data_IF_807543115982
#
_entry.id   IF_807543115982
#
_cell.length_a   1.000
_cell.length_b   1.000
_cell.length_c   1.000
_cell.angle_alpha   90.00
_cell.angle_beta   90.00
_cell.angle_gamma   90.00
#
_symmetry.space_group_name_H-M   'P 1'
#
loop_
_entity.id
_entity.type
_entity.pdbx_description
1 polymer ?
#
# COMPACT_ATOMS: atom_id res chain seq x y z
N UNK A 1 -22.93 6.32 47.42
CA UNK A 1 -22.36 7.60 46.67
C UNK A 1 -20.72 7.59 46.46
N UNK A 2 -20.04 5.94 45.86
CA UNK A 2 -19.03 5.12 45.60
C UNK A 2 -19.42 4.65 44.33
N UNK A 3 -20.21 4.24 43.93
CA UNK A 3 -20.79 4.14 42.63
C UNK A 3 -20.20 4.83 41.23
N UNK A 4 -20.65 6.05 41.59
CA UNK A 4 -20.54 7.55 40.73
C UNK A 4 -19.12 7.46 40.40
N UNK A 5 -18.05 7.53 41.78
CA UNK A 5 -16.77 7.45 41.14
C UNK A 5 -15.95 6.03 40.31
N UNK A 6 -16.71 5.01 40.53
CA UNK A 6 -16.34 3.64 39.44
C UNK A 6 -16.98 3.75 38.22
N UNK A 7 -18.14 4.83 37.73
CA UNK A 7 -18.47 4.89 36.64
C UNK A 7 -17.81 5.72 35.93
N UNK A 8 -17.51 7.04 36.43
CA UNK A 8 -16.15 7.50 35.82
C UNK A 8 -15.00 7.24 35.48
N UNK A 9 -14.72 6.30 36.34
CA UNK A 9 -13.55 5.30 36.13
C UNK A 9 -13.49 4.88 34.34
N UNK A 10 -14.54 3.98 34.46
CA UNK A 10 -15.09 3.63 33.54
C UNK A 10 -15.29 4.49 32.35
N UNK A 11 -15.84 5.04 32.31
CA UNK A 11 -16.15 5.93 31.14
C UNK A 11 -14.61 6.79 30.46
N UNK A 12 -13.87 7.40 31.46
CA UNK A 12 -12.80 7.56 31.17
C UNK A 12 -11.61 7.02 30.40
N UNK A 13 -11.83 5.28 30.66
CA UNK A 13 -11.30 4.37 30.00
C UNK A 13 -11.78 3.85 28.39
N UNK A 14 -13.16 4.19 28.41
CA UNK A 14 -13.74 3.69 27.29
C UNK A 14 -12.58 5.19 26.42
N UNK A 15 -12.68 6.66 26.50
CA UNK A 15 -12.64 7.50 25.86
C UNK A 15 -10.91 7.22 25.12
N UNK A 16 -9.89 6.68 25.95
CA UNK A 16 -8.84 6.65 25.27
C UNK A 16 -8.39 5.61 24.06
N UNK A 17 -9.60 4.60 23.88
CA UNK A 17 -9.28 3.70 23.14
C UNK A 17 -9.38 4.72 21.18
N UNK A 18 -9.88 5.58 21.40
CA UNK A 18 -9.49 6.15 19.61
C UNK A 18 -8.33 6.13 19.38
N UNK A 19 -8.03 5.69 19.07
CA UNK A 19 -6.20 5.90 18.65
C UNK A 19 -6.41 6.16 17.92
N UNK A 20 -6.18 7.04 16.58
CA UNK A 20 -6.63 7.33 15.21
C UNK A 20 -5.93 6.82 14.26
N UNK A 21 -5.96 5.05 14.35
CA UNK A 21 -5.10 4.08 13.32
C UNK A 21 -5.53 4.55 11.54
N UNK A 22 -4.80 4.37 11.16
CA UNK A 22 -5.18 4.47 9.68
C UNK A 22 -6.01 3.22 9.56
N UNK A 23 -6.78 3.10 8.66
CA UNK A 23 -8.17 2.38 8.21
C UNK A 23 -7.04 1.01 7.71
N UNK A 24 -7.50 0.25 7.58
CA UNK A 24 -6.85 -0.97 6.97
C UNK A 24 -7.75 -2.51 6.43
N UNK A 25 -8.83 -2.17 6.20
CA UNK A 25 -10.19 -3.01 6.23
C UNK A 25 -9.62 -4.54 5.60
N UNK A 26 -9.11 -4.62 4.35
CA UNK A 26 -8.31 -6.08 4.55
C UNK A 26 -6.86 -6.55 5.44
N UNK A 27 -6.85 -5.14 6.04
CA UNK A 27 -5.04 -5.30 6.87
C UNK A 27 -4.46 -6.12 6.22
N UNK A 28 -4.01 -5.28 4.58
CA UNK A 28 -3.11 -5.73 4.21
C UNK A 28 -1.68 -5.28 4.59
N UNK A 29 -1.48 -5.04 5.73
CA UNK A 29 -0.12 -4.01 6.42
C UNK A 29 0.06 -5.14 7.13
N UNK A 30 -1.04 -5.97 7.91
CA UNK A 30 -0.50 -7.16 8.67
C UNK A 30 -0.49 -8.31 7.93
N UNK A 31 -1.17 -8.66 7.12
CA UNK A 31 -0.49 -9.73 5.90
C UNK A 31 0.65 -9.68 5.21
N UNK A 32 1.00 -8.47 4.47
CA UNK A 32 2.39 -7.97 4.19
C UNK A 32 3.65 -8.54 5.98
N UNK A 33 3.27 -8.04 7.15
CA UNK A 33 4.05 -8.61 8.23
C UNK A 33 4.15 -9.59 8.37
N UNK A 34 3.21 -10.41 8.32
CA UNK A 34 3.25 -11.94 8.39
C UNK A 34 3.48 -12.93 7.24
N UNK A 35 2.96 -12.04 6.36
CA UNK A 35 4.00 -12.86 4.70
C UNK A 35 4.62 -12.08 4.20
N UNK A 36 4.52 -12.82 2.60
CA UNK A 36 5.50 -12.24 1.86
C UNK A 36 4.57 -10.84 1.24
N UNK A 37 4.82 -9.66 0.79
CA UNK A 37 4.25 -8.65 0.18
C UNK A 37 4.14 -9.25 -1.26
N UNK A 38 2.81 -9.20 -1.60
CA UNK A 38 2.90 -10.12 -3.12
C UNK A 38 2.68 -8.68 -3.75
N UNK A 39 3.57 -8.26 -5.25
CA UNK A 39 3.93 -6.79 -5.84
C UNK A 39 3.19 -7.76 -6.87
N UNK A 40 2.24 -7.13 -8.09
CA UNK A 40 2.00 -6.94 -9.19
C UNK A 40 3.28 -6.62 -10.55
N UNK A 41 3.33 -7.00 -11.50
CA UNK A 41 4.10 -6.40 -12.67
C UNK A 41 3.70 -6.36 -13.63
N UNK A 42 3.12 -4.94 -13.87
CA UNK A 42 2.61 -5.58 -15.32
C UNK A 42 3.67 -5.54 -16.42
N UNK A 43 3.47 -6.48 -17.40
CA UNK A 43 4.52 -7.05 -18.41
C UNK A 43 4.22 -5.45 -19.63
N UNK A 44 5.52 -5.49 -19.67
CA UNK A 44 6.28 -4.16 -20.62
C UNK A 44 7.35 -5.37 -21.49
N UNK A 45 6.78 -4.60 -23.16
CA UNK A 45 7.77 -4.91 -23.96
C UNK A 45 9.53 -4.70 -23.63
N UNK A 46 10.40 -5.66 -23.51
CA UNK A 46 11.80 -5.47 -22.85
C UNK A 46 12.67 -4.51 -23.93
N UNK A 47 13.24 -3.24 -23.50
CA UNK A 47 13.43 -2.00 -24.35
C UNK A 47 12.72 -0.97 -24.04
N UNK A 48 11.16 -1.05 -23.97
CA UNK A 48 10.22 -0.07 -23.45
C UNK A 48 11.03 1.18 -22.48
N UNK A 49 10.09 2.59 -22.55
CA UNK A 49 10.79 3.16 -21.48
C UNK A 49 9.41 2.51 -20.01
N UNK A 50 8.91 2.36 -20.51
CA UNK A 50 7.75 2.13 -19.37
C UNK A 50 8.45 0.76 -18.67
N UNK A 51 9.53 -0.11 -19.29
CA UNK A 51 10.15 -1.39 -18.76
C UNK A 51 11.07 -1.03 -17.75
N UNK A 52 11.89 0.18 -18.19
CA UNK A 52 12.82 0.91 -17.67
C UNK A 52 12.52 1.03 -16.57
N UNK A 53 10.98 2.12 -16.17
CA UNK A 53 10.35 2.68 -15.38
C UNK A 53 9.69 1.30 -13.87
N UNK A 54 9.31 0.91 -15.23
CA UNK A 54 9.32 -0.51 -13.79
C UNK A 54 10.15 -1.56 -13.37
N UNK A 55 11.27 -1.29 -13.68
CA UNK A 55 12.39 -2.03 -13.08
C UNK A 55 12.69 -1.19 -11.83
N UNK A 56 13.09 -0.06 -11.99
CA UNK A 56 12.95 0.86 -10.92
C UNK A 56 11.93 1.13 -9.83
N UNK A 57 10.80 1.00 -10.40
CA UNK A 57 10.17 0.56 -9.22
C UNK A 57 9.97 -1.13 -8.91
N UNK A 58 10.86 -2.10 -8.93
CA UNK A 58 10.72 -3.11 -8.69
C UNK A 58 12.03 -3.01 -7.84
N UNK A 59 13.20 -2.74 -7.76
CA UNK A 59 13.99 -1.77 -7.08
C UNK A 59 13.95 -1.09 -6.10
N UNK A 60 12.80 -0.28 -6.09
CA UNK A 60 11.76 0.26 -4.91
C UNK A 60 11.06 -0.36 -3.80
N UNK A 61 10.46 -1.92 -4.84
CA UNK A 61 10.06 -2.29 -3.71
C UNK A 61 10.78 -3.15 -3.18
N UNK A 62 12.30 -3.56 -3.35
CA UNK A 62 12.93 -4.14 -2.71
C UNK A 62 13.86 -3.59 -1.23
N UNK A 63 13.76 -2.19 -1.77
CA UNK A 63 14.39 -1.29 -0.80
C UNK A 63 13.33 -1.08 0.29
N UNK A 64 11.81 -1.43 -0.06
CA UNK A 64 11.12 -0.81 0.87
C UNK A 64 10.56 -2.28 1.66
N UNK A 65 11.12 -3.50 1.01
CA UNK A 65 11.16 -4.55 1.62
C UNK A 65 12.39 -4.67 2.80
N UNK A 66 13.55 -4.45 1.92
CA UNK A 66 14.68 -4.15 3.12
C UNK A 66 14.15 -3.34 4.20
N UNK A 67 13.90 -2.10 4.08
CA UNK A 67 13.55 -1.32 4.80
C UNK A 67 12.08 -1.58 6.15
N UNK A 68 11.58 -2.39 5.84
CA UNK A 68 10.21 -3.05 6.79
C UNK A 68 10.72 -4.24 7.45
N UNK A 69 11.60 -4.98 6.21
CA UNK A 69 12.52 -6.16 7.00
C UNK A 69 11.09 -6.96 6.44
N UNK A 70 10.56 -6.88 5.43
CA UNK A 70 9.39 -8.10 4.43
C UNK A 70 9.80 -8.38 3.40
N UNK A 71 9.24 -9.56 2.92
CA UNK A 71 9.85 -9.44 1.55
C UNK A 71 8.89 -9.91 0.72
N UNK A 72 9.65 -9.33 -0.57
CA UNK A 72 8.26 -9.20 -2.15
C UNK A 72 8.61 -10.08 -2.82
N UNK A 73 7.37 -11.25 -3.10
CA UNK A 73 6.80 -11.69 -3.99
C UNK A 73 6.32 -10.94 -5.43
N UNK A 74 7.07 -11.30 -6.55
CA UNK A 74 6.54 -10.53 -7.86
C UNK A 74 6.07 -11.33 -8.36
N UNK A 75 4.76 -10.71 -9.18
CA UNK A 75 3.80 -11.89 -9.95
C UNK A 75 3.40 -10.85 -11.31
N UNK A 76 3.83 -11.19 -12.32
CA UNK A 76 3.83 -11.10 -13.38
C UNK A 76 2.46 -10.91 -14.51
N UNK A 77 1.88 -9.73 -14.89
CA UNK A 77 0.64 -10.17 -15.15
C UNK A 77 -0.04 -9.03 -16.17
N UNK A 78 -1.14 -8.71 -17.16
CA UNK A 78 -1.51 -7.86 -17.70
C UNK A 78 -2.33 -6.82 -16.76
N UNK A 79 -2.56 -5.72 -17.29
CA UNK A 79 -3.33 -4.45 -16.46
C UNK A 79 -4.34 -4.93 -15.37
N UNK A 80 -5.16 -5.38 -16.17
CA UNK A 80 -6.34 -5.99 -16.21
C UNK A 80 -6.58 -7.39 -15.09
N UNK A 81 -5.54 -8.16 -15.38
CA UNK A 81 -5.64 -9.24 -14.83
C UNK A 81 -5.27 -8.54 -13.07
N UNK A 82 -4.32 -7.95 -12.85
CA UNK A 82 -3.38 -7.37 -11.79
C UNK A 82 -4.62 -6.26 -11.17
N UNK A 83 -5.08 -5.62 -11.52
CA UNK A 83 -6.26 -4.67 -11.27
C UNK A 83 -7.40 -5.67 -10.57
N UNK A 84 -7.89 -6.58 -11.22
CA UNK A 84 -8.29 -7.83 -10.98
C UNK A 84 -8.48 -8.33 -9.48
N UNK A 85 -6.88 -8.44 -9.62
CA UNK A 85 -6.31 -9.41 -8.04
C UNK A 85 -6.38 -8.34 -7.12
N UNK A 86 -5.66 -7.45 -7.41
CA UNK A 86 -5.52 -5.68 -6.53
C UNK A 86 -7.03 -6.28 -5.82
N UNK A 87 -8.36 -5.95 -6.19
CA UNK A 87 -9.33 -5.51 -6.16
C UNK A 87 -10.15 -6.84 -5.26
N UNK A 88 -9.34 -7.85 -5.49
CA UNK A 88 -10.07 -9.15 -4.52
C UNK A 88 -8.64 -9.52 -3.44
N UNK A 89 -8.14 -8.58 -3.46
CA UNK A 89 -7.10 -8.76 -2.04
C UNK A 89 -6.12 -9.96 -2.39
N UNK A 90 -5.37 -10.34 -3.78
CA UNK A 90 -5.23 -11.26 -4.05
C UNK A 90 -3.12 -10.84 -3.95
N UNK A 91 -3.24 -9.68 -4.36
CA UNK A 91 -2.08 -8.68 -3.93
C UNK A 91 -1.93 -7.24 -3.53
N UNK A 92 -1.05 -6.92 -2.98
CA UNK A 92 -0.51 -5.40 -2.43
C UNK A 92 -1.12 -4.52 -2.86
N UNK A 93 -0.23 -4.53 -3.85
CA UNK A 93 0.15 -3.40 -4.75
C UNK A 93 0.79 -3.99 -5.94
N UNK A 94 0.70 -2.67 -6.93
CA UNK A 94 0.70 -2.99 -8.44
C UNK A 94 2.31 -2.00 -9.02
N UNK A 95 3.15 -2.31 -9.39
CA UNK A 95 4.27 -1.35 -10.16
C UNK A 95 3.48 -1.58 -11.68
N UNK A 96 4.13 -0.54 -12.31
CA UNK A 96 3.61 -0.62 -14.07
C UNK A 96 3.77 0.67 -14.73
N UNK A 97 4.47 1.67 -13.85
CA UNK A 97 4.47 3.08 -14.60
C UNK A 97 3.23 3.80 -14.32
N UNK A 98 2.91 3.86 -13.54
CA UNK A 98 1.58 4.60 -13.77
C UNK A 98 1.70 6.08 -13.84
N UNK A 99 0.98 6.68 -14.28
CA UNK A 99 0.48 8.48 -13.98
C UNK A 99 -0.25 8.88 -12.71
N UNK A 100 -0.15 9.40 -12.23
CA UNK A 100 -0.65 10.18 -11.14
C UNK A 100 -2.03 10.48 -11.87
N UNK A 101 -1.78 11.09 -13.26
CA UNK A 101 -3.80 11.63 -13.79
C UNK A 101 -3.83 10.62 -14.13
N UNK A 102 -4.20 8.93 -14.00
CA UNK A 102 -4.75 7.70 -14.79
C UNK A 102 -6.08 7.65 -14.43
N UNK A 103 -6.59 7.25 -15.52
CA UNK A 103 -8.15 7.02 -15.69
C UNK A 103 -9.31 5.95 -14.45
N UNK A 104 -7.81 5.21 -13.67
CA UNK A 104 -7.94 4.17 -12.66
C UNK A 104 -8.70 4.50 -11.36
N UNK A 105 -8.16 6.32 -11.40
CA UNK A 105 -8.13 6.77 -9.90
C UNK A 105 -9.50 6.61 -8.84
N UNK A 106 -10.31 6.30 -9.62
CA UNK A 106 -11.58 5.88 -9.28
C UNK A 106 -12.16 4.33 -8.50
N UNK A 107 -10.95 3.72 -8.83
CA UNK A 107 -10.76 2.28 -9.08
C UNK A 107 -9.77 1.56 -7.45
N UNK A 108 -8.79 2.26 -8.10
CA UNK A 108 -7.65 2.41 -7.30
C UNK A 108 -7.13 3.20 -6.33
N UNK A 109 -6.26 2.61 -5.16
CA UNK A 109 -5.99 3.72 -4.32
C UNK A 109 -4.33 4.12 -4.96
N UNK A 110 -3.74 5.37 -5.11
CA UNK A 110 -2.57 5.69 -5.55
C UNK A 110 -1.78 6.10 -4.31
N UNK A 111 -0.61 6.22 -4.65
CA UNK A 111 0.58 6.74 -3.00
C UNK A 111 0.94 8.00 -4.14
N UNK A 112 1.51 8.85 -3.29
CA UNK A 112 1.73 10.41 -3.51
C UNK A 112 3.06 9.78 -4.78
N UNK A 113 3.40 10.53 -5.60
CA UNK A 113 3.81 10.08 -6.82
C UNK A 113 5.15 10.29 -6.11
N UNK A 114 6.34 9.33 -6.69
CA UNK A 114 7.76 9.21 -6.51
C UNK A 114 8.52 9.87 -6.78
N UNK A 115 8.28 10.57 -8.51
CA UNK A 115 9.41 11.18 -9.56
C UNK A 115 8.63 13.13 -9.17
N UNK A 116 7.23 13.49 -8.95
CA UNK A 116 6.49 14.06 -9.50
C UNK A 116 5.48 13.49 -10.58
N UNK A 117 5.55 12.84 -11.17
CA UNK A 117 4.66 11.90 -12.18
C UNK A 117 4.05 11.31 -12.10
N UNK A 118 4.90 9.59 -11.80
CA UNK A 118 4.17 8.27 -11.42
C UNK A 118 4.18 7.83 -10.10
N UNK A 119 3.23 6.77 -9.90
CA UNK A 119 2.77 6.58 -8.91
C UNK A 119 2.11 5.34 -8.70
N UNK A 120 2.27 4.17 -7.40
CA UNK A 120 2.43 2.91 -7.27
C UNK A 120 0.76 2.83 -7.21
N UNK A 121 0.16 1.46 -7.62
CA UNK A 121 -1.15 1.42 -7.11
C UNK A 121 -1.14 0.37 -6.03
N UNK A 122 -2.45 0.80 -5.24
CA UNK A 122 -2.81 -0.02 -4.02
C UNK A 122 -4.23 -0.74 -4.01
N UNK A 123 -4.86 -1.60 -2.86
CA UNK A 123 -6.48 -1.77 -3.06
C UNK A 123 -6.77 -0.11 -1.78
N UNK A 124 -7.95 0.04 -2.99
CA UNK A 124 -8.48 1.20 -1.87
C UNK A 124 -8.98 1.12 -0.60
N UNK A 125 -8.28 2.20 -0.20
CA UNK A 125 -8.75 2.30 1.14
C UNK A 125 -8.38 1.32 2.51
N UNK A 126 -6.67 0.65 1.97
CA UNK A 126 -5.72 0.47 2.45
C UNK A 126 -4.66 1.66 2.79
N UNK A 127 -5.45 2.36 4.04
CA UNK A 127 -4.39 3.82 4.65
C UNK A 127 -3.37 3.66 5.14
N UNK A 128 -3.31 2.41 5.65
CA UNK A 128 -2.53 1.85 6.75
C UNK A 128 -1.38 1.39 5.53
N UNK A 129 -1.32 0.60 4.72
CA UNK A 129 -0.08 0.53 3.47
C UNK A 129 0.26 1.53 2.95
N UNK A 130 -0.67 2.12 2.70
CA UNK A 130 -0.66 4.20 1.92
C UNK A 130 0.62 4.54 2.73
N UNK A 131 0.14 4.62 3.95
CA UNK A 131 0.81 5.62 4.89
C UNK A 131 2.39 4.56 5.13
N UNK A 132 2.31 3.26 4.93
CA UNK A 132 3.70 2.97 5.03
C UNK A 132 4.79 3.07 3.69
N UNK A 133 3.73 3.21 2.65
CA UNK A 133 4.45 3.41 1.13
C UNK A 133 5.44 4.87 1.18
N UNK A 134 3.93 5.80 1.42
CA UNK A 134 4.54 7.30 1.10
C UNK A 134 5.15 7.68 2.42
N UNK A 135 5.62 7.20 3.82
CA UNK A 135 6.93 6.83 4.18
C UNK A 135 7.88 6.75 3.75
N UNK A 136 7.98 5.76 3.06
CA UNK A 136 9.38 5.34 2.47
C UNK A 136 9.76 5.83 1.49
N UNK A 137 8.54 6.28 0.69
CA UNK A 137 8.96 7.37 -0.78
C UNK A 137 9.39 8.92 -0.01
N UNK A 138 8.84 9.24 1.01
CA UNK A 138 9.31 10.44 1.65
C UNK A 138 10.77 10.43 2.17
N UNK A 139 11.61 9.45 2.43
CA UNK A 139 12.73 8.42 2.78
C UNK A 139 13.79 8.60 1.66
N UNK A 140 13.52 8.04 1.17
CA UNK A 140 13.91 7.43 -0.15
C UNK A 140 14.36 9.18 -1.35
N UNK A 141 13.38 10.38 -1.33
CA UNK A 141 13.57 12.09 -2.33
C UNK A 141 15.11 12.61 -1.42
#
# INVERSE_FOLDING_TARGET
MKWFEHLLFIIVFLVVTNCNMPKDPNKSWNSIKQHEMQVGVVQAPVDSERFKLIEQEKIMMEKFGTFYKVKSKFLEGTETQLIDSLNNNKIHLIIGGFEKNNILKNEVGTTAPYDGIHVLFIPKGENLLLFKLEEFIYKIK
#
